data_IF_620232221351
#
_entry.id   IF_620232221351
#
_cell.length_a   1.000
_cell.length_b   1.000
_cell.length_c   1.000
_cell.angle_alpha   90.00
_cell.angle_beta   90.00
_cell.angle_gamma   90.00
#
_symmetry.space_group_name_H-M   'P 1'
#
loop_
_entity.id
_entity.type
_entity.pdbx_description
1 polymer ?
#
# COMPACT_ATOMS: atom_id res chain seq x y z
N UNK A 1 23.91 56.93 39.61
CA UNK A 1 22.57 56.48 39.20
C UNK A 1 22.34 55.12 38.79
N UNK A 2 21.05 54.62 39.34
CA UNK A 2 21.07 53.22 39.65
C UNK A 2 21.03 52.32 38.34
N UNK A 3 21.86 51.57 38.82
CA UNK A 3 22.04 50.33 38.11
C UNK A 3 20.48 49.02 37.79
N UNK A 4 19.86 49.09 37.18
CA UNK A 4 18.70 47.83 36.98
C UNK A 4 19.60 46.81 36.53
N UNK A 5 19.52 45.65 37.37
CA UNK A 5 19.53 44.17 37.06
C UNK A 5 18.42 43.58 36.41
N UNK A 6 18.33 43.27 35.20
CA UNK A 6 17.22 42.43 34.39
C UNK A 6 17.13 41.05 35.02
N UNK A 7 16.31 40.48 35.64
CA UNK A 7 16.04 39.07 36.05
C UNK A 7 15.70 38.13 34.69
N UNK A 8 16.38 37.48 34.11
CA UNK A 8 16.03 36.67 33.29
C UNK A 8 15.33 35.64 33.57
N UNK A 9 13.80 35.19 33.35
CA UNK A 9 13.17 34.14 33.62
C UNK A 9 13.24 33.01 32.70
N UNK A 10 13.81 32.08 33.52
CA UNK A 10 13.93 30.36 32.39
C UNK A 10 12.52 29.80 32.64
N UNK A 11 11.89 29.49 31.88
CA UNK A 11 10.72 28.94 32.05
C UNK A 11 11.41 27.72 31.14
N UNK A 12 10.85 26.31 32.64
CA UNK A 12 11.37 25.05 32.21
C UNK A 12 10.03 24.72 31.75
N UNK A 13 10.16 24.65 30.35
CA UNK A 13 8.71 23.48 29.24
C UNK A 13 9.11 22.51 29.82
N UNK A 14 8.04 21.74 30.81
CA UNK A 14 7.77 20.47 31.12
C UNK A 14 7.15 19.15 29.12
N UNK A 15 7.86 19.31 28.52
CA UNK A 15 7.48 18.21 27.76
C UNK A 15 7.01 17.10 28.57
N UNK A 16 5.22 17.37 27.62
CA UNK A 16 4.74 16.05 28.13
C UNK A 16 5.08 15.18 26.89
N UNK A 17 5.67 13.57 27.03
CA UNK A 17 5.96 12.94 26.48
C UNK A 17 4.63 12.11 26.10
N UNK A 18 4.01 12.23 25.30
CA UNK A 18 2.81 11.56 25.35
C UNK A 18 3.32 10.24 24.03
N UNK A 19 2.68 8.92 25.29
CA UNK A 19 2.93 7.20 24.90
C UNK A 19 2.23 7.60 23.46
N UNK A 20 2.46 7.67 22.45
CA UNK A 20 1.65 7.18 20.82
C UNK A 20 1.35 5.90 21.14
N UNK A 21 -0.01 5.46 20.77
CA UNK A 21 -0.16 4.46 20.69
C UNK A 21 0.70 3.42 19.86
N UNK A 22 1.64 1.98 20.28
CA UNK A 22 1.77 1.55 19.73
C UNK A 22 1.57 1.23 18.06
N UNK A 23 1.58 1.46 16.85
CA UNK A 23 1.31 1.16 15.78
C UNK A 23 1.15 -0.22 15.62
N UNK A 24 0.21 -1.14 15.60
CA UNK A 24 -0.23 -2.24 15.10
C UNK A 24 1.11 -3.10 14.20
N UNK A 25 1.94 -3.73 13.70
CA UNK A 25 2.79 -4.09 13.13
C UNK A 25 1.91 -4.50 12.15
N UNK A 26 2.10 -4.11 10.45
CA UNK A 26 1.52 -4.20 9.55
C UNK A 26 1.64 -5.80 9.14
N UNK A 27 2.98 -6.51 9.52
CA UNK A 27 3.50 -7.64 9.12
C UNK A 27 2.65 -9.08 10.05
N UNK A 28 1.74 -9.64 9.13
CA UNK A 28 1.45 -10.73 9.69
C UNK A 28 1.95 -12.51 9.41
N UNK A 29 2.01 -13.08 10.30
CA UNK A 29 2.32 -14.82 10.49
C UNK A 29 1.25 -15.26 9.85
N UNK A 30 1.44 -16.07 8.69
CA UNK A 30 0.63 -17.07 8.23
C UNK A 30 1.43 -18.81 8.52
N UNK A 31 0.60 -19.57 8.16
CA UNK A 31 0.84 -20.54 8.20
C UNK A 31 1.67 -21.07 9.62
N UNK A 32 2.26 -22.26 10.19
CA UNK A 32 2.64 -22.75 11.08
C UNK A 32 4.14 -23.78 11.12
N UNK A 33 4.94 -23.45 11.32
CA UNK A 33 6.24 -24.33 11.70
C UNK A 33 6.03 -25.28 12.86
N UNK A 34 6.65 -26.25 12.97
CA UNK A 34 6.69 -26.97 14.98
C UNK A 34 8.45 -27.50 14.77
N UNK A 35 8.51 -27.37 15.64
CA UNK A 35 9.91 -28.35 16.17
C UNK A 35 10.09 -30.26 16.47
N UNK A 36 11.33 -29.88 16.23
CA UNK A 36 11.67 -31.68 16.00
C UNK A 36 11.34 -32.54 16.45
N UNK A 37 10.46 -32.34 17.49
CA UNK A 37 10.22 -33.48 18.03
C UNK A 37 8.66 -34.02 18.39
N UNK A 38 7.81 -34.48 17.91
CA UNK A 38 6.27 -34.89 17.61
C UNK A 38 5.76 -35.38 16.54
N UNK A 39 6.24 -34.75 15.02
CA UNK A 39 5.24 -35.28 13.93
C UNK A 39 5.51 -37.03 14.06
N UNK A 40 4.22 -37.21 14.06
CA UNK A 40 3.62 -38.67 13.66
C UNK A 40 3.95 -38.90 11.69
N UNK A 41 5.19 -39.03 12.17
CA UNK A 41 5.68 -39.45 9.92
C UNK A 41 4.72 -39.67 9.39
N UNK A 42 4.32 -39.03 8.04
CA UNK A 42 3.95 -38.64 7.22
C UNK A 42 4.73 -38.53 5.65
N UNK A 43 4.09 -39.57 5.26
CA UNK A 43 4.56 -39.99 3.48
C UNK A 43 4.07 -38.95 2.86
N UNK A 44 4.35 -37.95 2.79
CA UNK A 44 4.10 -36.80 1.24
C UNK A 44 4.50 -37.75 -0.15
N UNK A 45 3.18 -38.04 -0.86
CA UNK A 45 3.11 -38.05 -2.15
C UNK A 45 3.94 -37.34 -3.08
N UNK A 46 5.06 -37.58 -3.66
CA UNK A 46 5.73 -36.15 -4.57
C UNK A 46 4.48 -35.61 -5.27
N UNK A 47 4.18 -34.05 -5.42
CA UNK A 47 3.14 -33.58 -5.98
C UNK A 47 3.28 -32.22 -5.43
N UNK A 48 2.09 -31.46 -5.45
CA UNK A 48 1.84 -29.87 -5.48
C UNK A 48 0.61 -30.01 -4.35
N UNK A 49 0.41 -29.33 -3.04
CA UNK A 49 -0.35 -29.11 -1.52
C UNK A 49 -0.87 -27.89 -1.53
N UNK A 50 -1.92 -27.95 -1.56
CA UNK A 50 -2.89 -26.50 -0.85
C UNK A 50 -3.33 -27.03 0.49
N UNK A 51 -3.19 -25.55 1.78
CA UNK A 51 -3.77 -26.11 2.95
C UNK A 51 -5.32 -25.32 3.10
N UNK A 52 -6.19 -26.64 2.38
CA UNK A 52 -7.73 -25.58 1.92
C UNK A 52 -8.66 -25.76 3.90
N UNK A 53 -7.81 -26.44 5.12
CA UNK A 53 -8.95 -26.26 6.28
C UNK A 53 -7.74 -26.81 6.97
N UNK A 54 -7.14 -26.05 7.63
CA UNK A 54 -5.94 -25.98 8.80
C UNK A 54 -7.00 -26.15 10.30
N UNK A 55 -6.27 -26.76 11.08
CA UNK A 55 -6.66 -26.62 12.03
C UNK A 55 -5.27 -26.41 13.11
N UNK A 56 -5.96 -24.44 13.56
CA UNK A 56 -4.59 -23.92 14.44
C UNK A 56 -4.73 -22.61 13.54
N UNK A 57 -3.25 -22.08 13.49
CA UNK A 57 -2.88 -21.31 12.51
C UNK A 57 -3.67 -21.09 11.27
N UNK A 58 -3.95 -19.44 10.70
CA UNK A 58 -4.30 -18.88 9.03
C UNK A 58 -3.48 -18.93 8.54
N UNK A 59 -3.61 -20.50 7.45
CA UNK A 59 -2.54 -20.52 5.83
C UNK A 59 -2.86 -19.45 5.25
N UNK A 60 -4.22 -19.00 5.27
CA UNK A 60 -5.02 -17.90 4.24
C UNK A 60 -4.46 -16.55 4.26
N UNK A 61 -3.91 -15.86 3.71
CA UNK A 61 -3.60 -14.42 3.30
C UNK A 61 -4.62 -13.90 3.67
N UNK A 62 -4.47 -12.86 5.30
CA UNK A 62 -5.56 -11.88 5.39
C UNK A 62 -5.74 -10.40 5.22
N UNK A 63 -5.28 -10.30 4.07
CA UNK A 63 -5.00 -9.01 2.96
C UNK A 63 -3.92 -9.15 1.70
N UNK A 64 -4.44 -8.49 1.08
CA UNK A 64 -3.48 -8.58 -0.19
C UNK A 64 -2.06 -7.69 0.01
N UNK A 65 -1.49 -8.29 -0.09
CA UNK A 65 0.47 -7.84 0.52
C UNK A 65 1.64 -8.87 -0.63
N UNK A 66 2.33 -8.61 -0.33
CA UNK A 66 3.57 -9.95 -0.65
C UNK A 66 4.17 -10.43 0.57
N UNK A 67 4.29 -11.68 0.38
CA UNK A 67 5.52 -12.32 0.83
C UNK A 67 6.88 -12.22 1.01
N UNK A 68 7.07 -11.71 2.15
CA UNK A 68 9.09 -11.12 2.47
C UNK A 68 9.91 -12.23 3.04
N UNK A 69 9.09 -12.97 3.54
CA UNK A 69 9.77 -14.39 4.28
C UNK A 69 9.26 -15.49 4.64
N UNK A 70 9.67 -16.65 4.30
CA UNK A 70 9.40 -17.84 4.56
C UNK A 70 10.02 -19.14 5.04
N UNK A 71 9.39 -20.09 6.05
CA UNK A 71 10.20 -21.20 6.91
C UNK A 71 9.60 -21.96 6.73
N UNK A 72 10.05 -23.55 6.50
CA UNK A 72 10.13 -24.87 6.90
C UNK A 72 11.18 -25.49 7.70
N UNK A 73 10.42 -26.09 8.36
CA UNK A 73 11.06 -26.97 10.08
C UNK A 73 10.99 -28.53 9.67
N UNK A 74 10.70 -28.75 8.03
CA UNK A 74 10.47 -30.56 8.20
C UNK A 74 11.70 -30.72 7.18
N UNK A 75 11.93 -32.04 7.48
CA UNK A 75 13.28 -32.81 6.97
C UNK A 75 12.79 -33.16 5.09
N UNK A 76 12.22 -32.46 4.84
CA UNK A 76 12.50 -32.47 3.10
C UNK A 76 13.69 -32.29 2.22
N UNK A 77 14.43 -33.07 1.66
CA UNK A 77 15.12 -33.12 0.31
C UNK A 77 14.67 -32.15 -0.57
N UNK A 78 14.26 -31.13 -0.43
CA UNK A 78 13.82 -29.92 -1.39
C UNK A 78 12.16 -29.55 -1.18
N UNK A 79 11.68 -28.28 -0.63
CA UNK A 79 10.25 -27.86 -1.00
C UNK A 79 10.64 -26.37 -1.45
N UNK A 80 9.35 -26.44 -2.54
CA UNK A 80 8.88 -24.97 -3.03
C UNK A 80 7.75 -24.75 -2.12
N UNK A 81 8.04 -23.16 -1.55
CA UNK A 81 6.65 -22.90 -1.28
C UNK A 81 5.92 -22.52 -2.57
N UNK A 82 4.25 -22.72 -2.39
CA UNK A 82 3.68 -22.39 -3.06
C UNK A 82 2.80 -21.00 -2.52
N UNK A 83 1.51 -20.38 -3.70
CA UNK A 83 0.71 -19.60 -3.34
C UNK A 83 -0.11 -20.21 -4.24
N UNK A 84 -1.36 -20.59 -3.41
CA UNK A 84 -2.84 -21.19 -4.19
C UNK A 84 -3.84 -20.41 -3.95
N UNK A 85 -4.96 -20.34 -4.83
CA UNK A 85 -6.13 -20.07 -5.00
C UNK A 85 -7.20 -20.96 -5.18
N UNK A 86 -7.92 -21.10 -3.47
CA UNK A 86 -9.22 -22.53 -3.60
C UNK A 86 -9.83 -22.04 -4.70
N UNK A 87 -10.22 -22.95 -5.27
CA UNK A 87 -11.81 -22.77 -6.41
C UNK A 87 -12.61 -23.46 -6.15
N UNK A 88 -13.71 -23.57 -6.67
CA UNK A 88 -14.61 -24.81 -6.27
C UNK A 88 -14.25 -25.89 -6.18
N UNK A 89 -15.36 -26.80 -5.08
CA UNK A 89 -14.81 -28.10 -4.62
C UNK A 89 -13.54 -28.31 -4.14
N UNK A 90 -13.23 -29.16 -4.44
CA UNK A 90 -11.28 -29.43 -4.62
C UNK A 90 -10.67 -28.98 -5.15
N UNK A 91 -10.62 -28.07 -5.94
CA UNK A 91 -10.19 -27.32 -7.09
C UNK A 91 -9.11 -26.43 -6.29
N UNK A 92 -7.90 -26.27 -7.06
CA UNK A 92 -7.07 -24.73 -6.89
C UNK A 92 -6.06 -24.17 -7.90
N UNK A 93 -5.56 -22.80 -8.08
CA UNK A 93 -4.81 -22.64 -8.91
C UNK A 93 -3.37 -22.48 -7.92
N UNK A 94 -2.17 -22.44 -8.97
CA UNK A 94 -1.29 -21.93 -8.58
C UNK A 94 -1.12 -20.53 -8.62
N UNK A 95 -0.75 -19.89 -8.49
CA UNK A 95 -0.54 -18.24 -8.51
C UNK A 95 0.91 -18.03 -8.43
N UNK A 96 1.43 -18.55 -7.56
CA UNK A 96 3.33 -18.20 -7.58
C UNK A 96 3.71 -19.34 -6.71
N UNK A 97 5.40 -19.08 -7.03
CA UNK A 97 6.13 -20.22 -6.62
C UNK A 97 7.47 -19.98 -6.10
N UNK A 98 7.93 -20.72 -5.08
CA UNK A 98 9.26 -19.89 -4.75
C UNK A 98 10.44 -21.01 -5.46
N UNK A 99 12.32 -20.76 -5.69
CA UNK A 99 12.79 -22.06 -5.74
C UNK A 99 12.87 -22.96 -4.69
N UNK A 100 13.42 -23.99 -5.37
CA UNK A 100 13.76 -25.49 -4.52
C UNK A 100 14.55 -24.80 -2.81
N UNK A 101 14.31 -25.44 -1.79
CA UNK A 101 14.88 -25.01 -0.73
C UNK A 101 14.49 -25.87 0.47
N UNK A 102 16.18 -26.02 1.12
CA UNK A 102 16.22 -27.74 2.12
C UNK A 102 15.45 -26.13 3.23
N UNK A 103 15.54 -27.13 4.34
CA UNK A 103 15.07 -26.31 5.38
C UNK A 103 15.74 -25.21 6.02
N UNK A 104 15.26 -24.18 7.17
CA UNK A 104 15.33 -23.20 7.19
C UNK A 104 14.31 -21.61 6.38
N UNK A 105 15.02 -20.72 7.13
CA UNK A 105 13.78 -19.41 6.62
C UNK A 105 14.72 -18.50 5.12
N UNK A 106 13.71 -18.31 4.50
CA UNK A 106 14.53 -17.70 3.41
C UNK A 106 13.50 -16.41 3.11
N UNK A 107 14.50 -15.38 2.36
CA UNK A 107 13.57 -13.95 2.22
C UNK A 107 13.15 -14.49 0.65
N UNK A 108 11.50 -13.66 0.57
CA UNK A 108 11.05 -14.12 -0.92
C UNK A 108 10.47 -12.63 -1.18
N UNK A 109 9.78 -12.69 -2.58
CA UNK A 109 8.84 -11.53 -2.90
C UNK A 109 7.97 -11.95 -3.54
N UNK A 110 6.81 -12.64 -3.38
CA UNK A 110 5.86 -13.18 -3.80
C UNK A 110 4.70 -12.02 -3.66
N UNK A 111 4.12 -11.66 -4.29
CA UNK A 111 2.69 -10.84 -4.23
C UNK A 111 1.22 -11.94 -4.04
N UNK A 112 0.65 -11.59 -2.94
CA UNK A 112 -0.15 -12.61 -2.87
C UNK A 112 -1.81 -11.44 -2.82
N UNK A 113 -2.73 -12.60 -3.00
CA UNK A 113 -4.05 -11.86 -2.07
C UNK A 113 -4.53 -12.24 -0.99
N UNK A 114 -5.51 -11.34 -0.80
CA UNK A 114 -6.25 -11.84 0.23
C UNK A 114 -6.85 -13.18 0.18
N UNK A 115 -7.36 -13.87 0.52
CA UNK A 115 -8.03 -15.50 0.18
C UNK A 115 -6.74 -16.37 -0.62
N UNK A 116 -5.75 -15.57 -0.87
CA UNK A 116 -4.80 -16.85 -1.47
C UNK A 116 -4.26 -17.60 0.02
N UNK A 117 -3.84 -18.68 -0.44
CA UNK A 117 -3.36 -19.76 0.62
C UNK A 117 -2.06 -20.48 0.31
N UNK A 118 -1.55 -20.50 1.20
CA UNK A 118 0.20 -21.21 1.48
C UNK A 118 0.04 -23.23 1.22
N UNK A 119 0.89 -23.45 0.08
CA UNK A 119 1.02 -24.72 -0.42
C UNK A 119 2.49 -25.01 -0.36
N UNK A 120 2.54 -26.56 -0.70
CA UNK A 120 3.98 -26.89 -0.86
C UNK A 120 3.79 -27.61 -2.49
N UNK A 121 5.06 -27.47 -3.03
CA UNK A 121 5.45 -28.63 -3.97
C UNK A 121 6.64 -29.15 -3.23
N UNK A 122 6.57 -30.78 -3.12
CA UNK A 122 7.55 -31.81 -2.32
C UNK A 122 7.69 -33.11 -3.53
N UNK A 123 9.07 -33.48 -3.45
CA UNK A 123 9.31 -33.99 -4.67
C UNK A 123 9.09 -35.35 -3.96
N UNK A 124 8.72 -36.85 -5.15
CA UNK A 124 8.79 -37.85 -4.26
C UNK A 124 9.46 -38.78 -3.71
N UNK A 125 8.87 -39.60 -2.40
CA UNK A 125 9.71 -39.67 -1.50
C UNK A 125 10.33 -38.93 -0.57
N UNK A 126 9.96 -37.71 -0.19
CA UNK A 126 10.20 -36.78 0.83
C UNK A 126 9.62 -37.34 2.47
N UNK A 127 10.61 -37.14 2.82
CA UNK A 127 9.79 -37.90 4.42
C UNK A 127 9.60 -36.28 5.08
N UNK A 128 8.28 -36.28 5.73
CA UNK A 128 8.13 -35.24 6.48
C UNK A 128 7.52 -35.19 7.55
N UNK A 129 8.25 -34.86 8.62
CA UNK A 129 7.70 -34.60 9.88
C UNK A 129 6.06 -33.56 9.72
N UNK A 130 4.93 -34.16 9.40
CA UNK A 130 3.97 -33.72 8.98
C UNK A 130 3.10 -33.84 10.91
N UNK A 131 2.38 -33.39 11.20
CA UNK A 131 1.78 -33.88 12.21
C UNK A 131 0.54 -34.30 11.77
N UNK A 132 0.09 -36.22 11.90
CA UNK A 132 -1.32 -36.36 11.61
C UNK A 132 -2.29 -35.58 12.31
N UNK A 133 -2.79 -34.47 12.35
CA UNK A 133 -4.23 -33.80 12.65
C UNK A 133 -4.97 -34.43 11.52
N UNK A 134 -5.61 -35.28 12.50
CA UNK A 134 -7.24 -35.87 11.75
C UNK A 134 -7.92 -34.49 10.90
N UNK A 135 -7.88 -33.29 11.74
CA UNK A 135 -8.28 -32.21 11.40
C UNK A 135 -8.40 -31.04 10.45
N UNK A 136 -7.26 -31.21 9.91
CA UNK A 136 -6.42 -30.66 9.14
C UNK A 136 -6.08 -30.98 7.67
N UNK A 137 -6.92 -30.49 6.74
CA UNK A 137 -6.90 -31.06 5.26
C UNK A 137 -6.30 -30.10 4.18
N UNK A 138 -5.72 -30.86 3.37
CA UNK A 138 -4.64 -30.31 2.66
C UNK A 138 -4.94 -31.13 0.91
N UNK A 139 -5.26 -30.27 0.01
CA UNK A 139 -5.52 -30.01 -1.62
C UNK A 139 -4.15 -30.85 -2.00
N UNK A 140 -3.89 -32.31 -2.99
CA UNK A 140 -2.87 -32.57 -3.28
C UNK A 140 -3.62 -32.95 -5.28
N UNK A 141 -2.45 -32.46 -5.41
CA UNK A 141 -2.35 -32.92 -6.81
C UNK A 141 -0.54 -33.35 -7.55
N UNK A 142 -0.96 -34.49 -8.54
CA UNK A 142 0.83 -35.05 -8.87
C UNK A 142 1.57 -33.91 -9.72
N UNK A 143 2.77 -33.64 -9.11
CA UNK A 143 3.54 -32.96 -9.78
C UNK A 143 4.00 -31.84 -9.54
N UNK A 144 4.93 -30.72 -9.76
CA UNK A 144 4.79 -29.62 -9.34
C UNK A 144 4.60 -28.95 -10.44
N UNK A 145 3.48 -28.28 -9.86
CA UNK A 145 2.54 -27.24 -11.00
C UNK A 145 3.18 -26.17 -11.27
N UNK A 146 3.22 -25.39 -12.01
CA UNK A 146 4.01 -24.16 -12.47
C UNK A 146 2.60 -23.08 -12.29
N UNK A 147 2.86 -21.49 -11.60
CA UNK A 147 1.60 -20.99 -11.82
C UNK A 147 0.93 -20.76 -12.75
N UNK A 148 -0.04 -20.47 -12.81
CA UNK A 148 -1.28 -20.07 -13.93
C UNK A 148 -2.07 -21.86 -14.01
N UNK A 149 -1.38 -22.72 -12.98
CA UNK A 149 -2.48 -23.83 -13.41
C UNK A 149 -3.43 -24.32 -12.46
N UNK A 150 -4.78 -24.21 -13.00
CA UNK A 150 -5.93 -25.20 -12.26
C UNK A 150 -5.63 -26.22 -12.00
N UNK A 151 -5.94 -26.98 -11.23
CA UNK A 151 -6.36 -28.92 -10.64
C UNK A 151 -7.34 -28.97 -9.53
N UNK A 152 -7.88 -30.15 -10.64
CA UNK A 152 -8.79 -30.23 -8.95
C UNK A 152 -8.26 -31.96 -8.06
N UNK A 153 -7.87 -30.73 -6.96
CA UNK A 153 -6.88 -31.91 -5.68
C UNK A 153 -7.55 -33.06 -5.33
N UNK A 154 -7.07 -34.28 -4.92
CA UNK A 154 -7.75 -35.42 -4.25
C UNK A 154 -7.22 -34.76 -2.64
N UNK A 155 -8.24 -34.52 -1.27
CA UNK A 155 -7.92 -34.48 0.06
C UNK A 155 -7.41 -35.27 0.71
N UNK A 156 -6.56 -34.73 0.93
CA UNK A 156 -5.15 -35.52 2.10
C UNK A 156 -5.07 -34.83 3.98
N UNK A 157 -5.60 -35.59 4.68
CA UNK A 157 -5.41 -34.67 6.39
C UNK A 157 -4.00 -34.59 6.41
N UNK A 158 -3.35 -34.15 6.02
CA UNK A 158 -2.17 -33.01 6.07
C UNK A 158 -1.96 -31.68 6.53
N UNK A 159 -1.03 -31.45 7.32
CA UNK A 159 -0.68 -29.97 8.06
C UNK A 159 0.57 -30.04 7.15
N UNK A 160 0.61 -29.08 6.17
CA UNK A 160 2.01 -28.55 5.73
C UNK A 160 2.51 -27.81 7.08
N UNK A 161 4.04 -27.84 7.43
CA UNK A 161 5.04 -27.17 8.23
C UNK A 161 5.72 -26.07 7.34
N UNK A 162 5.14 -25.11 7.27
CA UNK A 162 5.47 -23.73 6.70
C UNK A 162 4.64 -22.75 7.24
N UNK A 163 5.50 -22.08 7.37
CA UNK A 163 5.09 -20.52 7.17
C UNK A 163 5.11 -19.41 6.50
N UNK A 164 5.40 -18.09 6.20
CA UNK A 164 5.52 -17.17 5.85
C UNK A 164 5.46 -15.67 6.45
N UNK A 165 5.84 -15.12 6.64
CA UNK A 165 5.58 -13.50 6.83
C UNK A 165 5.16 -12.60 5.09
N UNK A 166 3.74 -11.90 6.07
CA UNK A 166 3.07 -11.38 4.98
C UNK A 166 3.39 -9.75 4.94
N UNK A 167 3.48 -8.90 4.36
CA UNK A 167 3.70 -7.62 4.64
C UNK A 167 2.58 -7.06 3.80
N UNK A 168 2.17 -5.95 4.43
CA UNK A 168 1.16 -4.95 3.65
C UNK A 168 2.61 -4.09 1.68
N UNK A 169 1.91 -3.89 1.03
CA UNK A 169 2.10 -3.65 0.09
C UNK A 169 1.77 -2.31 -0.77
N UNK A 170 0.75 -1.38 -0.09
CA UNK A 170 -0.01 -0.28 0.41
C UNK A 170 -0.03 0.54 -1.25
N UNK A 171 1.63 0.64 -1.98
CA UNK A 171 1.98 1.09 -3.47
C UNK A 171 1.98 0.69 -4.70
N UNK A 172 1.74 -1.16 -4.05
CA UNK A 172 1.89 -2.10 -5.43
C UNK A 172 2.97 -2.16 -6.02
N UNK A 173 4.25 -1.73 -5.48
CA UNK A 173 5.55 -2.46 -5.86
C UNK A 173 5.64 -3.57 -5.33
N UNK A 174 4.89 -4.26 -5.48
CA UNK A 174 5.50 -5.31 -4.96
C UNK A 174 6.87 -6.36 -3.79
N UNK A 175 6.87 -4.72 -3.15
CA UNK A 175 7.68 -4.76 -1.93
C UNK A 175 7.10 -4.52 -0.45
N UNK A 176 7.43 -5.39 0.20
CA UNK A 176 6.78 -5.22 1.66
C UNK A 176 6.83 -3.85 2.35
N UNK A 177 6.02 -3.11 2.73
CA UNK A 177 6.27 -2.19 3.47
C UNK A 177 7.03 -1.49 4.68
N UNK A 178 6.78 -2.64 5.57
CA UNK A 178 7.93 -2.76 6.71
C UNK A 178 9.34 -3.22 6.68
N UNK A 179 9.56 -4.09 5.94
CA UNK A 179 11.16 -5.02 6.03
C UNK A 179 11.55 -4.49 4.87
N UNK A 180 11.14 -4.12 3.27
CA UNK A 180 11.78 -4.01 2.11
C UNK A 180 11.18 -2.83 1.70
N UNK A 181 10.56 -2.25 1.65
CA UNK A 181 9.81 -0.74 1.33
C UNK A 181 10.15 0.23 2.44
N UNK A 182 11.02 1.09 2.02
CA UNK A 182 11.29 2.45 3.45
C UNK A 182 11.00 3.84 2.79
N UNK A 183 9.95 3.33 1.52
CA UNK A 183 8.41 4.16 1.07
C UNK A 183 7.48 3.88 0.79
N UNK A 184 6.80 3.41 1.54
CA UNK A 184 5.53 2.80 1.27
C UNK A 184 4.49 3.84 0.46
N UNK A 185 4.77 5.38 0.18
CA UNK A 185 3.97 6.52 -0.13
C UNK A 185 4.58 6.31 -1.70
N UNK A 186 5.19 5.56 -2.04
CA UNK A 186 5.80 5.69 -3.66
C UNK A 186 6.70 3.89 -3.99
N UNK A 187 5.57 3.70 -4.93
CA UNK A 187 5.91 2.68 -5.75
C UNK A 187 7.16 2.57 -7.03
N UNK A 188 8.10 4.13 -6.87
CA UNK A 188 8.98 4.09 -7.50
C UNK A 188 10.18 3.99 -6.45
N UNK A 189 9.88 4.36 -5.29
CA UNK A 189 11.86 4.38 -4.25
C UNK A 189 11.29 3.12 -2.98
N UNK A 190 12.11 1.99 -3.40
CA UNK A 190 12.29 1.43 -2.29
C UNK A 190 12.90 1.94 -1.28
N UNK A 191 13.58 2.81 -1.38
CA UNK A 191 14.59 3.51 -0.02
C UNK A 191 14.04 4.33 0.98
N UNK A 192 14.38 5.31 1.61
CA UNK A 192 14.20 5.73 2.61
C UNK A 192 13.21 7.12 1.54
N UNK A 193 12.09 7.05 2.31
CA UNK A 193 11.17 8.34 1.58
C UNK A 193 11.82 9.40 1.58
N UNK A 194 11.50 9.76 0.40
CA UNK A 194 12.41 11.59 0.32
C UNK A 194 12.45 12.82 0.82
N UNK A 195 12.74 12.95 1.76
CA UNK A 195 12.41 13.90 2.66
C UNK A 195 12.36 15.44 2.04
N UNK A 196 11.37 16.10 2.76
CA UNK A 196 11.25 17.35 1.99
C UNK A 196 12.75 18.19 1.95
N UNK A 197 12.97 18.72 0.86
CA UNK A 197 14.41 19.57 0.24
C UNK A 197 13.79 21.06 0.28
N UNK A 198 15.00 21.69 1.01
CA UNK A 198 15.02 23.25 0.69
C UNK A 198 15.59 23.50 -0.70
N UNK A 199 14.92 24.17 -1.34
CA UNK A 199 15.40 24.79 -2.65
C UNK A 199 15.90 26.24 -2.07
N UNK A 200 16.33 26.87 -2.48
CA UNK A 200 17.75 28.06 -2.15
C UNK A 200 17.51 28.30 -0.87
N UNK A 201 18.21 29.04 -0.38
CA UNK A 201 18.01 29.71 1.07
C UNK A 201 18.24 31.43 1.32
N UNK A 202 17.95 31.46 2.37
CA UNK A 202 17.29 32.77 3.45
C UNK A 202 18.60 33.12 4.26
N UNK A 203 18.73 34.63 4.01
CA UNK A 203 19.79 35.20 4.80
C UNK A 203 19.57 36.59 5.07
N UNK A 204 20.12 37.27 5.96
CA UNK A 204 20.07 38.39 6.51
C UNK A 204 20.44 39.46 5.01
N UNK A 205 19.18 40.37 4.75
CA UNK A 205 19.55 40.98 3.38
C UNK A 205 20.18 42.67 2.93
N UNK A 206 20.80 42.71 2.67
CA UNK A 206 21.60 43.79 1.95
C UNK A 206 20.50 45.40 1.84
N UNK A 207 20.26 46.30 2.04
CA UNK A 207 19.97 47.24 1.68
C UNK A 207 19.99 47.97 0.44
N UNK A 208 20.41 46.97 -0.41
CA UNK A 208 19.92 47.45 -2.47
C UNK A 208 18.45 46.38 -2.50
N UNK A 209 18.13 48.15 -2.75
CA UNK A 209 16.41 48.05 -3.18
C UNK A 209 16.32 46.82 -4.77
N UNK A 210 15.36 46.38 -4.74
CA UNK A 210 15.01 45.55 -6.00
C UNK A 210 14.31 46.26 -7.14
N UNK A 211 14.77 45.60 -8.40
CA UNK A 211 13.68 46.72 -9.30
C UNK A 211 11.86 45.95 -9.31
N UNK A 212 11.47 46.13 -9.99
CA UNK A 212 9.97 45.56 -10.50
C UNK A 212 10.10 44.26 -11.45
N UNK A 213 10.68 43.40 -11.02
CA UNK A 213 11.20 42.45 -12.13
C UNK A 213 11.24 41.00 -11.48
N UNK A 214 10.90 40.04 -12.56
CA UNK A 214 10.80 38.36 -11.84
C UNK A 214 12.70 37.97 -12.24
N UNK A 215 13.18 37.52 -11.28
CA UNK A 215 13.96 36.73 -10.47
C UNK A 215 14.31 35.50 -10.91
N UNK A 216 14.96 34.94 -11.39
CA UNK A 216 15.20 33.05 -11.69
C UNK A 216 16.56 33.22 -10.57
N UNK A 217 16.53 31.99 -10.09
CA UNK A 217 18.41 31.66 -9.04
C UNK A 217 18.51 30.61 -9.90
N UNK A 218 19.88 30.57 -10.91
CA UNK A 218 20.48 29.79 -11.92
C UNK A 218 21.31 29.32 -11.34
N UNK A 219 21.77 29.67 -10.19
CA UNK A 219 22.68 29.22 -9.39
C UNK A 219 23.26 29.66 -8.25
N UNK A 220 23.41 28.95 -7.19
CA UNK A 220 23.71 29.54 -6.20
C UNK A 220 24.56 28.45 -4.77
N UNK A 221 25.58 28.72 -4.65
CA UNK A 221 26.76 27.80 -3.76
C UNK A 221 26.06 27.21 -2.74
N UNK A 222 26.00 26.11 -2.34
CA UNK A 222 25.80 25.30 -1.31
C UNK A 222 24.68 24.75 -1.28
N UNK A 223 23.29 25.23 -2.27
CA UNK A 223 21.96 25.16 -1.93
C UNK A 223 21.47 24.71 -3.36
N UNK A 224 20.40 23.35 -3.35
CA UNK A 224 19.67 23.09 -4.58
C UNK A 224 19.08 24.31 -5.04
N UNK A 225 18.84 24.48 -6.21
CA UNK A 225 18.13 26.17 -7.05
C UNK A 225 17.03 25.58 -7.60
N UNK A 226 17.03 24.19 -8.24
CA UNK A 226 16.59 23.54 -8.84
C UNK A 226 15.61 22.17 -7.91
N UNK A 227 14.51 22.00 -8.58
CA UNK A 227 14.08 20.44 -7.68
C UNK A 227 14.33 19.33 -8.45
N UNK A 228 14.72 18.47 -7.39
CA UNK A 228 15.48 17.38 -7.56
C UNK A 228 14.68 16.38 -8.22
N UNK A 229 13.41 16.50 -8.12
CA UNK A 229 12.26 15.20 -8.57
C UNK A 229 11.29 16.27 -8.70
N UNK A 230 10.61 15.35 -8.89
CA UNK A 230 8.96 16.38 -9.57
C UNK A 230 8.06 16.23 -7.79
N UNK A 231 7.48 16.88 -7.66
CA UNK A 231 6.81 17.51 -6.36
C UNK A 231 6.00 18.72 -6.27
N UNK A 232 5.87 18.75 -4.98
CA UNK A 232 4.87 20.51 -4.40
C UNK A 232 5.59 21.09 -3.68
N UNK A 233 5.66 22.44 -4.01
CA UNK A 233 6.34 23.20 -3.17
C UNK A 233 5.62 23.80 -2.32
N UNK A 234 5.56 23.37 -0.35
CA UNK A 234 4.64 23.34 0.31
C UNK A 234 5.14 24.29 1.04
N UNK A 235 5.59 25.06 1.07
CA UNK A 235 6.01 26.73 1.94
C UNK A 235 7.42 27.12 1.11
N UNK A 236 7.26 28.63 1.41
CA UNK A 236 8.58 29.62 1.15
C UNK A 236 8.89 30.33 2.54
N UNK A 237 10.13 30.93 2.25
CA UNK A 237 10.56 31.95 3.22
C UNK A 237 11.21 32.58 2.54
N UNK A 238 11.50 34.09 3.47
CA UNK A 238 12.15 35.02 2.57
C UNK A 238 12.44 36.25 4.21
N UNK A 239 13.66 36.28 4.12
CA UNK A 239 13.94 37.29 5.18
C UNK A 239 14.38 38.72 4.74
N UNK A 240 12.93 39.27 5.67
CA UNK A 240 12.94 41.03 4.64
C UNK A 240 13.78 41.71 6.00
N UNK A 241 14.77 42.83 5.20
CA UNK A 241 15.48 44.14 5.74
C UNK A 241 14.65 44.97 6.05
N UNK A 242 15.55 46.23 6.78
CA UNK A 242 15.00 47.30 7.32
C UNK A 242 14.41 48.13 5.91
N UNK A 243 13.71 48.00 4.72
CA UNK A 243 12.96 48.87 3.97
C UNK A 243 11.85 50.23 4.36
N UNK A 244 12.16 51.26 3.58
CA UNK A 244 11.06 52.40 3.99
C UNK A 244 9.93 52.48 3.17
N UNK A 245 10.03 51.26 2.44
CA UNK A 245 8.85 51.05 0.91
C UNK A 245 7.37 50.70 1.53
N UNK A 246 6.44 50.52 0.36
CA UNK A 246 5.45 49.78 0.20
C UNK A 246 5.86 48.46 -0.66
N UNK A 247 6.16 47.63 -0.66
CA UNK A 247 6.73 46.43 -1.57
C UNK A 247 6.15 45.42 -1.41
N UNK A 248 5.99 44.94 -2.22
CA UNK A 248 5.30 43.08 -2.52
C UNK A 248 6.57 42.33 -2.83
N UNK A 249 6.02 40.66 -2.64
CA UNK A 249 7.33 39.72 -2.66
C UNK A 249 6.25 38.59 -3.25
N UNK A 250 6.83 38.19 -4.36
CA UNK A 250 5.91 36.46 -4.50
C UNK A 250 7.06 35.18 -4.68
N UNK A 251 7.06 34.08 -4.47
CA UNK A 251 7.20 32.99 -4.68
C UNK A 251 6.99 32.87 -6.75
N UNK A 252 7.84 32.50 -6.95
CA UNK A 252 7.99 31.93 -8.50
C UNK A 252 8.58 30.43 -8.71
N UNK A 253 8.00 30.16 -9.54
CA UNK A 253 8.82 28.73 -10.08
C UNK A 253 8.69 28.69 -11.75
N UNK A 254 9.89 28.52 -12.09
CA UNK A 254 10.60 28.55 -13.32
C UNK A 254 10.96 27.72 -14.23
N UNK A 255 10.29 26.86 -14.88
CA UNK A 255 10.70 25.74 -15.96
C UNK A 255 11.95 26.33 -17.29
N UNK A 256 13.29 25.84 -16.90
CA UNK A 256 14.06 25.61 -18.11
C UNK A 256 13.10 25.84 -19.66
N UNK A 257 13.27 26.31 -20.40
CA UNK A 257 13.30 26.00 -21.97
C UNK A 257 14.22 25.96 -22.64
N UNK A 258 15.31 26.71 -22.39
CA UNK A 258 16.70 26.86 -23.19
C UNK A 258 17.71 27.61 -21.83
N UNK A 259 18.77 28.35 -22.57
CA UNK A 259 20.18 28.79 -21.72
C UNK A 259 18.99 29.96 -20.67
N UNK A 260 18.66 30.79 -21.35
CA UNK A 260 17.72 31.96 -20.51
C UNK A 260 16.23 32.08 -20.77
N UNK A 261 16.10 31.13 -21.33
CA UNK A 261 14.31 31.05 -21.71
C UNK A 261 13.69 30.15 -20.39
N UNK A 262 12.63 30.85 -20.75
CA UNK A 262 11.98 30.42 -18.85
C UNK A 262 10.46 30.60 -19.05
N UNK A 263 9.65 29.46 -18.71
CA UNK A 263 8.06 29.62 -18.45
C UNK A 263 7.96 29.45 -17.22
N UNK A 264 6.96 30.18 -16.43
CA UNK A 264 6.56 29.99 -15.08
C UNK A 264 5.16 29.21 -15.04
N UNK A 265 5.90 28.43 -14.39
CA UNK A 265 5.01 26.77 -13.85
C UNK A 265 4.13 27.00 -12.47
N UNK A 266 4.21 27.93 -11.63
CA UNK A 266 3.43 28.60 -10.66
C UNK A 266 3.89 29.66 -9.97
N UNK A 267 3.29 30.03 -9.37
CA UNK A 267 3.24 31.40 -8.84
C UNK A 267 2.43 31.41 -6.72
N UNK A 268 2.68 32.14 -5.96
CA UNK A 268 2.69 32.18 -5.34
C UNK A 268 1.75 33.82 -4.89
N UNK A 269 0.58 34.25 -4.54
CA UNK A 269 0.11 36.00 -4.64
C UNK A 269 1.08 36.65 -3.61
N UNK A 270 1.01 37.83 -4.28
CA UNK A 270 1.66 39.34 -3.74
C UNK A 270 1.91 39.18 -2.42
N UNK A 271 3.15 39.33 -1.31
CA UNK A 271 2.96 39.04 0.17
C UNK A 271 3.72 40.56 0.56
N UNK A 272 3.24 41.32 1.49
CA UNK A 272 4.20 42.39 1.84
C UNK A 272 4.68 41.47 3.35
N UNK A 273 6.21 41.92 3.19
CA UNK A 273 6.80 41.10 4.08
C UNK A 273 6.85 41.85 5.65
N UNK A 274 6.71 41.21 6.56
CA UNK A 274 7.57 42.28 7.64
C UNK A 274 8.81 42.64 7.65
N UNK A 275 9.52 43.36 8.22
CA UNK A 275 10.55 44.00 8.07
C UNK A 275 11.49 43.62 9.47
N UNK A 276 12.63 42.99 8.99
CA UNK A 276 13.73 42.28 9.77
C UNK A 276 13.29 41.16 10.69
N UNK A 277 12.31 40.34 10.15
CA UNK A 277 12.32 39.09 10.36
C UNK A 277 12.01 38.28 9.13
N UNK A 278 11.96 36.51 9.59
CA UNK A 278 12.63 35.56 8.46
C UNK A 278 10.64 35.47 8.17
N UNK A 279 9.95 35.65 7.56
CA UNK A 279 8.54 35.37 6.78
C UNK A 279 8.57 34.21 6.41
N UNK A 280 7.75 33.61 6.42
CA UNK A 280 7.61 32.08 6.03
C UNK A 280 5.79 31.97 5.79
N UNK A 281 5.53 31.31 4.66
CA UNK A 281 4.19 31.30 4.30
C UNK A 281 4.20 30.07 3.47
N UNK A 282 2.69 29.61 3.60
CA UNK A 282 2.53 27.80 3.13
C UNK A 282 2.26 28.67 2.10
N UNK A 283 2.47 27.23 0.75
CA UNK A 283 1.95 27.54 -0.25
C UNK A 283 1.79 26.00 -0.72
N UNK A 284 0.95 26.14 -1.94
CA UNK A 284 0.98 24.76 -2.77
C UNK A 284 1.13 24.90 -4.60
N UNK A 285 2.44 24.49 -5.42
CA UNK A 285 2.72 25.08 -6.05
C UNK A 285 3.54 23.63 -6.72
N UNK A 286 2.86 22.87 -7.67
CA UNK A 286 3.25 21.55 -8.21
C UNK A 286 4.37 21.88 -9.21
N UNK A 287 5.49 21.16 -9.44
CA UNK A 287 6.67 21.16 -9.96
C UNK A 287 6.91 20.32 -10.48
N UNK A 288 8.01 19.86 -11.37
CA UNK A 288 8.91 18.76 -12.04
C UNK A 288 10.46 19.27 -11.50
N UNK A 289 10.92 17.89 -11.97
CA UNK A 289 12.60 17.96 -11.79
C UNK A 289 12.90 18.99 -12.77
N UNK A 290 14.07 19.82 -12.37
CA UNK A 290 14.61 20.86 -12.86
C UNK A 290 14.09 21.85 -13.02
N UNK A 291 12.96 22.66 -12.66
CA UNK A 291 11.71 23.42 -12.32
C UNK A 291 12.30 24.29 -11.18
N UNK A 292 13.00 25.94 -11.50
CA UNK A 292 13.68 26.46 -10.98
C UNK A 292 13.56 27.81 -9.95
N UNK A 293 13.57 27.52 -8.61
CA UNK A 293 13.21 28.78 -7.52
C UNK A 293 13.19 30.05 -7.90
N UNK A 294 12.45 31.26 -7.91
CA UNK A 294 12.47 32.43 -8.30
C UNK A 294 11.73 33.21 -7.46
N UNK A 295 11.96 34.73 -7.75
CA UNK A 295 10.70 35.65 -6.89
C UNK A 295 10.28 36.78 -7.53
N UNK A 296 9.20 37.49 -7.83
CA UNK A 296 9.03 38.47 -7.94
C UNK A 296 9.05 39.83 -7.31
N UNK A 297 9.55 41.13 -7.42
CA UNK A 297 9.41 41.73 -6.34
C UNK A 297 8.80 43.31 -7.02
N UNK A 298 8.41 44.12 -5.81
CA UNK A 298 7.60 45.62 -6.16
C UNK A 298 8.78 46.22 -5.42
N UNK A 299 9.40 46.60 -4.96
CA UNK A 299 10.56 47.38 -4.84
C UNK A 299 11.44 46.79 -3.14
N UNK A 300 11.05 45.78 -2.69
CA UNK A 300 11.82 45.09 -2.02
C UNK A 300 13.41 44.56 -1.67
N UNK A 301 14.09 44.79 -1.20
CA UNK A 301 15.32 43.91 -1.11
C UNK A 301 15.83 42.88 -2.55
N UNK A 302 15.78 42.10 -2.75
CA UNK A 302 16.02 40.70 -3.94
C UNK A 302 17.22 39.78 -3.53
N UNK A 303 18.10 40.26 -2.98
CA UNK A 303 19.47 39.87 -3.18
C UNK A 303 20.21 40.15 -1.69
N UNK A 304 21.15 39.11 -0.96
CA UNK A 304 22.00 39.29 -0.41
C UNK A 304 23.10 40.53 -0.37
N UNK A 305 24.01 41.09 1.05
CA UNK A 305 25.22 41.54 0.65
C UNK A 305 26.35 40.29 0.22
N UNK A 306 26.12 39.27 0.67
CA UNK A 306 27.14 37.98 -0.07
C UNK A 306 27.25 37.87 -1.20
N UNK A 307 28.40 38.55 -2.14
CA UNK A 307 28.66 38.04 -3.89
C UNK A 307 29.47 36.89 -3.66
N UNK A 308 28.92 36.17 -4.50
CA UNK A 308 29.83 34.96 -5.07
C UNK A 308 30.23 34.54 -7.09
N UNK A 309 31.69 34.40 -7.32
CA UNK A 309 31.31 34.78 -8.43
C UNK A 309 30.60 33.25 -9.43
N UNK A 310 30.44 32.50 -8.42
CA UNK A 310 29.60 31.18 -9.22
C UNK A 310 27.90 31.17 -8.98
N UNK A 311 27.49 32.58 -7.74
CA UNK A 311 26.29 32.83 -7.73
C UNK A 311 25.42 33.18 -9.38
N UNK A 312 24.36 32.79 -9.75
CA UNK A 312 23.91 33.68 -10.98
C UNK A 312 22.24 33.78 -10.80
N UNK A 313 21.63 34.83 -11.44
CA UNK A 313 20.34 34.79 -11.27
C UNK A 313 20.28 35.37 -12.58
N UNK A 314 18.47 35.27 -13.35
CA UNK A 314 18.26 35.86 -14.69
C UNK A 314 17.27 36.47 -14.29
N UNK A 315 17.15 37.89 -14.88
CA UNK A 315 16.66 38.94 -14.20
C UNK A 315 15.20 39.07 -15.76
N UNK A 316 14.00 39.53 -15.53
CA UNK A 316 13.15 39.97 -16.57
C UNK A 316 12.39 40.80 -15.91
N UNK A 317 12.59 42.17 -16.60
CA UNK A 317 11.43 43.29 -16.30
C UNK A 317 9.80 43.54 -16.26
N UNK A 318 9.64 43.51 -15.24
CA UNK A 318 7.74 42.98 -15.07
C UNK A 318 7.12 41.99 -14.32
N UNK A 319 5.97 41.45 -14.68
CA UNK A 319 5.87 40.53 -13.72
C UNK A 319 4.89 39.30 -14.86
N UNK A 320 5.51 38.63 -15.07
CA UNK A 320 5.41 37.57 -15.58
C UNK A 320 4.75 36.70 -15.35
N UNK A 321 2.99 36.57 -16.14
CA UNK A 321 1.88 35.50 -15.81
C UNK A 321 2.33 34.31 -15.91
N UNK A 322 1.70 33.16 -15.09
CA UNK A 322 1.60 31.76 -14.90
C UNK A 322 0.99 31.19 -15.83
N UNK A 323 2.18 30.08 -16.78
CA UNK A 323 1.84 29.56 -17.59
C UNK A 323 2.34 30.08 -19.57
N UNK A 324 3.36 31.72 -19.35
CA UNK A 324 3.98 32.41 -20.17
C UNK A 324 5.45 31.94 -20.07
N UNK A 325 5.97 32.42 -21.30
CA UNK A 325 7.33 32.17 -21.75
C UNK A 325 8.30 33.61 -22.04
N UNK A 326 9.26 33.53 -21.17
CA UNK A 326 10.41 34.83 -21.87
C UNK A 326 11.82 34.22 -21.68
N UNK A 327 12.37 35.39 -22.62
CA UNK A 327 14.00 35.27 -22.54
C UNK A 327 14.37 36.35 -21.17
N UNK A 328 14.82 35.53 -20.34
CA UNK A 328 15.64 36.23 -19.19
C UNK A 328 17.17 36.81 -19.35
N UNK A 329 17.03 38.22 -18.96
CA UNK A 329 18.63 38.64 -18.78
C UNK A 329 19.82 38.31 -18.04
N UNK A 330 20.77 37.26 -18.24
CA UNK A 330 21.42 37.13 -17.14
C UNK A 330 22.76 38.03 -15.93
N UNK A 331 22.22 37.58 -15.03
CA UNK A 331 23.08 38.76 -14.08
C UNK A 331 24.50 38.85 -14.90
N UNK A 332 25.31 39.87 -15.04
CA UNK A 332 26.71 40.09 -15.38
C UNK A 332 27.51 40.50 -14.35
N UNK A 333 27.97 38.80 -13.69
CA UNK A 333 29.22 38.94 -13.27
C UNK A 333 29.20 38.99 -12.06
N UNK A 334 28.89 39.37 -11.22
CA UNK A 334 28.33 39.57 -9.42
C UNK A 334 27.50 39.20 -9.17
N UNK A 335 27.68 37.56 -9.26
CA UNK A 335 26.63 37.18 -8.54
C UNK A 335 26.09 36.99 -6.62
N UNK A 336 24.80 37.85 -6.78
CA UNK A 336 24.50 38.12 -5.84
C UNK A 336 23.75 36.70 -5.35
N UNK A 337 23.63 36.63 -4.43
CA UNK A 337 22.62 34.70 -3.74
C UNK A 337 21.03 35.82 -3.28
N UNK A 338 20.25 34.71 -3.92
CA UNK A 338 18.68 35.14 -4.06
C UNK A 338 18.34 35.04 -2.95
N UNK A 339 17.46 35.95 -1.70
CA UNK A 339 16.81 35.40 -0.61
C UNK A 339 15.76 35.04 -0.15
N UNK A 340 15.73 33.76 -1.24
CA UNK A 340 14.13 32.84 -0.74
C UNK A 340 15.00 31.39 -0.56
N UNK A 341 13.90 30.84 0.27
CA UNK A 341 14.22 29.69 0.68
C UNK A 341 12.75 28.74 0.04
N UNK A 342 12.40 27.86 -0.17
CA UNK A 342 11.39 27.08 -0.66
C UNK A 342 10.84 25.57 -0.08
N UNK A 343 10.30 24.82 0.44
CA UNK A 343 10.37 23.44 0.81
C UNK A 343 9.83 22.66 -0.59
N UNK A 344 10.49 21.83 -1.08
CA UNK A 344 10.38 20.84 -1.91
C UNK A 344 9.44 19.33 -0.99
N UNK A 345 8.49 18.90 -1.04
CA UNK A 345 7.93 17.38 -1.13
C UNK A 345 7.74 16.93 -1.84
N UNK A 346 7.67 15.40 -2.57
CA UNK A 346 7.05 14.27 -2.88
C UNK A 346 5.69 14.60 -3.11
N UNK A 347 5.18 13.77 -4.17
CA UNK A 347 3.68 14.04 -4.86
C UNK A 347 3.49 12.67 -4.98
N UNK A 348 3.53 11.75 -4.70
CA UNK A 348 3.46 10.09 -5.35
C UNK A 348 2.25 9.80 -6.11
N UNK A 349 0.97 10.31 -5.63
CA UNK A 349 -0.15 10.09 -6.19
C UNK A 349 -0.75 11.05 -7.77
N UNK A 350 0.18 12.44 -7.22
CA UNK A 350 -0.17 13.22 -8.17
C UNK A 350 -1.67 14.32 -8.12
N UNK A 351 -1.67 13.72 -6.69
CA UNK A 351 -3.17 15.00 -5.87
C UNK A 351 -2.33 16.65 -6.24
N UNK A 352 -1.47 16.78 -6.49
CA UNK A 352 -0.83 18.08 -5.69
C UNK A 352 -0.56 18.83 -4.31
N UNK A 353 -0.61 17.63 -3.86
CA UNK A 353 -0.43 18.29 -2.19
C UNK A 353 1.07 16.93 -1.77
N UNK A 354 1.82 17.96 -1.11
CA UNK A 354 3.18 17.60 -0.67
C UNK A 354 2.87 16.30 0.60
N UNK A 355 3.02 15.17 -0.13
CA UNK A 355 3.39 14.12 1.05
C UNK A 355 3.77 13.90 2.56
N UNK A 356 4.45 14.82 2.74
CA UNK A 356 4.88 14.68 4.21
C UNK A 356 4.01 15.44 5.23
N UNK A 357 3.82 17.19 4.40
CA UNK A 357 3.20 17.85 4.86
C UNK A 357 1.71 17.78 5.09
N UNK A 358 1.29 17.80 3.64
CA UNK A 358 0.09 18.63 3.36
C UNK A 358 -1.21 17.29 3.04
N UNK A 359 -0.24 16.17 2.49
CA UNK A 359 -1.36 14.93 2.33
C UNK A 359 -1.15 14.11 3.15
N UNK A 360 -2.32 13.10 4.15
CA UNK A 360 -2.29 12.25 4.89
C UNK A 360 -3.05 10.86 4.62
N UNK A 361 -2.74 10.69 3.01
CA UNK A 361 -2.96 9.45 2.42
C UNK A 361 -2.45 9.94 1.04
N UNK A 362 -0.81 9.82 0.70
CA UNK A 362 -0.15 9.75 -0.17
C UNK A 362 -0.02 8.91 -1.30
N UNK A 363 -1.16 7.75 -0.87
CA UNK A 363 -1.05 6.58 -2.33
C UNK A 363 -2.78 6.37 -2.92
N UNK A 364 -3.53 7.38 -2.64
CA UNK A 364 -5.28 7.72 -2.85
C UNK A 364 -5.11 9.39 -3.42
N UNK A 365 -5.18 9.62 -4.59
CA UNK A 365 -5.04 11.20 -5.25
C UNK A 365 -6.13 11.68 -4.93
N UNK A 366 -7.44 10.95 -4.22
CA UNK A 366 -8.67 11.55 -4.22
C UNK A 366 -9.15 11.94 -2.71
N UNK A 367 -7.92 11.50 -1.64
CA UNK A 367 -8.24 12.33 -0.50
C UNK A 367 -6.35 12.64 0.41
N UNK A 368 -7.06 13.20 0.88
CA UNK A 368 -5.88 14.12 1.52
C UNK A 368 -6.09 14.16 3.50
N UNK A 369 -6.80 13.16 3.83
CA UNK A 369 -7.06 12.91 5.09
C UNK A 369 -6.25 11.34 5.42
N UNK A 370 -6.68 10.97 6.83
CA UNK A 370 -6.26 9.82 6.70
C UNK A 370 -6.16 8.39 5.34
N UNK A 371 -5.72 7.78 5.12
CA UNK A 371 -5.84 6.89 4.43
C UNK A 371 -6.94 5.69 4.98
N UNK A 372 -7.84 5.42 3.73
CA UNK A 372 -9.33 5.14 4.45
C UNK A 372 -8.46 3.44 5.14
N UNK A 373 -9.22 2.28 5.86
CA UNK A 373 -8.47 1.41 5.84
C UNK A 373 -8.94 0.72 5.07
N UNK A 374 -8.20 -0.08 4.45
CA UNK A 374 -7.99 -1.03 3.16
C UNK A 374 -9.71 -1.79 3.78
N UNK A 375 -10.51 -1.84 2.92
CA UNK A 375 -11.69 -2.14 2.85
C UNK A 375 -11.85 -3.49 3.36
N UNK A 376 -12.74 -3.23 4.37
CA UNK A 376 -12.80 -4.96 5.01
C UNK A 376 -12.90 -6.04 4.00
N UNK A 377 -12.45 -7.32 3.83
CA UNK A 377 -12.61 -8.28 3.02
C UNK A 377 -14.58 -8.47 2.78
N UNK A 378 -14.46 -8.58 1.55
CA UNK A 378 -15.76 -8.70 0.88
C UNK A 378 -16.41 -10.09 2.21
N UNK A 379 -17.67 -10.55 2.70
CA UNK A 379 -17.70 -11.04 3.37
C UNK A 379 -17.40 -12.64 2.46
N UNK A 380 -16.86 -13.44 3.16
CA UNK A 380 -16.65 -14.75 2.63
C UNK A 380 -17.76 -15.31 2.07
N UNK A 381 -17.67 -15.18 0.46
CA UNK A 381 -19.45 -16.04 0.16
C UNK A 381 -19.87 -17.50 0.88
N UNK A 382 -21.08 -17.45 1.03
CA UNK A 382 -21.49 -18.32 2.04
C UNK A 382 -21.22 -19.37 1.30
N UNK A 383 -20.63 -20.98 2.24
CA UNK A 383 -19.80 -22.20 2.18
C UNK A 383 -20.82 -22.50 1.01
N UNK A 384 -20.46 -22.08 -0.27
CA UNK A 384 -21.30 -23.34 -1.27
C UNK A 384 -21.59 -24.89 -0.87
N UNK A 385 -23.62 -25.23 -1.02
CA UNK A 385 -23.68 -26.39 -0.77
C UNK A 385 -22.51 -27.43 -1.42
N UNK A 386 -22.34 -28.32 -0.81
CA UNK A 386 -21.22 -29.27 -1.54
C UNK A 386 -22.21 -30.37 -2.65
N UNK A 387 -21.41 -31.05 -3.41
CA UNK A 387 -21.95 -31.69 -4.49
C UNK A 387 -22.89 -32.68 -3.69
N UNK A 388 -22.69 -33.01 -3.02
CA UNK A 388 -23.20 -33.94 -2.18
C UNK A 388 -25.01 -33.21 -1.62
N UNK A 389 -24.63 -32.22 -1.06
CA UNK A 389 -25.68 -31.31 -0.31
C UNK A 389 -26.47 -30.64 -1.51
N UNK A 390 -25.92 -30.50 -2.41
CA UNK A 390 -27.24 -30.64 -4.16
C UNK A 390 -27.90 -31.60 -4.55
N UNK A 391 -27.30 -32.64 -5.05
CA UNK A 391 -27.69 -34.14 -4.66
C UNK A 391 -28.86 -34.45 -3.70
N UNK A 392 -28.66 -34.40 -2.47
CA UNK A 392 -29.24 -34.58 -1.57
C UNK A 392 -30.52 -33.66 -1.81
N UNK A 393 -30.18 -32.05 -1.78
CA UNK A 393 -31.92 -31.42 -1.59
C UNK A 393 -32.80 -32.24 -3.21
N UNK A 394 -32.39 -32.48 -4.33
CA UNK A 394 -32.71 -33.01 -5.31
C UNK A 394 -33.29 -34.17 -5.48
N UNK A 395 -32.74 -35.21 -4.63
CA UNK A 395 -33.45 -36.03 -4.07
C UNK A 395 -34.71 -35.70 -3.20
N UNK A 396 -34.74 -34.95 -2.42
CA UNK A 396 -35.80 -34.51 -1.00
C UNK A 396 -37.17 -34.28 -1.87
N UNK A 397 -36.35 -32.90 -2.94
CA UNK A 397 -37.25 -32.59 -4.12
C UNK A 397 -38.65 -33.84 -4.71
N UNK A 398 -37.60 -34.64 -5.37
CA UNK A 398 -38.14 -35.46 -6.40
C UNK A 398 -39.09 -36.75 -5.49
N UNK A 399 -38.41 -37.14 -4.10
CA UNK A 399 -39.40 -37.71 -3.51
C UNK A 399 -40.74 -37.00 -2.79
N UNK A 400 -40.68 -35.63 -2.32
CA UNK A 400 -41.70 -34.89 -2.09
C UNK A 400 -42.70 -34.95 -3.40
N UNK A 401 -42.45 -34.92 -4.72
CA UNK A 401 -43.06 -34.84 -5.74
C UNK A 401 -43.62 -35.80 -6.19
N UNK A 402 -43.06 -37.43 -5.55
CA UNK A 402 -43.60 -38.69 -5.52
C UNK A 402 -44.51 -38.81 -4.40
N UNK A 403 -44.42 -38.10 -3.22
CA UNK A 403 -45.62 -38.23 -2.14
C UNK A 403 -46.46 -37.51 -2.45
N UNK A 404 -46.53 -36.10 -3.42
CA UNK A 404 -48.28 -35.20 -3.80
C UNK A 404 -48.88 -36.42 -4.81
N UNK A 405 -48.17 -37.13 -6.04
CA UNK A 405 -48.88 -37.75 -6.60
C UNK A 405 -49.63 -38.88 -5.75
N UNK A 406 -48.49 -39.66 -4.99
CA UNK A 406 -49.38 -40.85 -4.22
C UNK A 406 -50.67 -40.09 -3.20
N UNK A 407 -50.65 -38.79 -2.99
CA UNK A 407 -51.53 -38.24 -2.28
C UNK A 407 -53.05 -38.34 -3.35
N UNK A 408 -52.80 -37.58 -4.47
CA UNK A 408 -53.60 -37.51 -5.33
C UNK A 408 -54.54 -38.67 -6.01
N UNK A 409 -52.98 -40.11 -6.25
CA UNK A 409 -54.24 -41.25 -6.39
C UNK A 409 -54.92 -41.52 -5.27
N UNK A 410 -54.54 -41.74 -4.00
CA UNK A 410 -55.15 -41.67 -2.79
C UNK A 410 -56.65 -41.44 -2.59
N UNK A 411 -56.55 -39.79 -2.88
CA UNK A 411 -57.84 -38.94 -3.13
C UNK A 411 -58.77 -40.02 -4.05
N UNK A 412 -58.71 -39.71 -5.45
CA UNK A 412 -59.05 -40.17 -6.69
C UNK A 412 -59.75 -41.81 -6.56
N UNK A 413 -58.73 -42.58 -5.49
CA UNK A 413 -58.96 -43.86 -5.57
C UNK A 413 -60.72 -44.00 -4.51
N UNK A 414 -61.82 -44.80 -5.78
CA UNK A 414 -63.17 -46.05 -5.34
C UNK A 414 -62.84 -47.02 -5.29
N UNK A 415 -63.69 -47.74 -3.94
CA UNK A 415 -63.54 -48.90 -3.46
C UNK A 415 -62.47 -49.32 -2.33
N UNK A 416 -62.85 -50.23 -1.62
CA UNK A 416 -62.22 -50.31 -0.20
C UNK A 416 -60.94 -50.91 -1.10
N UNK A 417 -60.77 -51.70 -1.65
CA UNK A 417 -59.07 -52.30 -2.29
C UNK A 417 -58.19 -51.34 -3.30
N UNK A 418 -59.26 -50.65 -3.97
CA UNK A 418 -58.08 -49.09 -4.08
C UNK A 418 -57.63 -48.73 -3.14
N UNK A 419 -58.02 -47.92 -2.33
CA UNK A 419 -57.99 -47.20 -1.27
C UNK A 419 -57.26 -48.09 -0.63
N UNK A 420 -56.89 -49.29 -0.04
CA UNK A 420 -56.37 -49.65 0.78
C UNK A 420 -54.54 -49.58 -0.01
N UNK A 421 -54.21 -50.18 -1.50
CA UNK A 421 -53.18 -50.20 -2.36
C UNK A 421 -52.71 -48.66 -2.60
N UNK A 422 -53.53 -47.75 -2.39
CA UNK A 422 -52.90 -45.98 -2.86
C UNK A 422 -52.66 -45.85 -1.24
N UNK A 423 -53.43 -46.41 0.10
CA UNK A 423 -52.73 -45.84 1.58
C UNK A 423 -51.48 -46.66 1.64
N UNK A 424 -51.50 -47.75 1.07
CA UNK A 424 -49.57 -48.67 1.23
C UNK A 424 -48.67 -47.60 0.24
N UNK A 425 -49.09 -46.99 -1.09
CA UNK A 425 -48.23 -46.35 -1.86
C UNK A 425 -47.83 -45.26 -1.35
N UNK A 426 -48.41 -44.46 -0.37
CA UNK A 426 -48.64 -43.18 0.57
C UNK A 426 -47.72 -42.95 1.69
N UNK A 427 -47.99 -44.46 2.16
CA UNK A 427 -46.87 -44.83 3.58
C UNK A 427 -45.75 -44.85 3.00
N UNK A 428 -45.21 -45.63 1.77
CA UNK A 428 -43.99 -46.19 1.19
C UNK A 428 -43.43 -44.61 1.19
N UNK A 429 -43.82 -43.59 0.05
CA UNK A 429 -44.06 -42.50 -0.15
C UNK A 429 -43.13 -41.47 1.24
N UNK A 430 -44.09 -41.36 2.24
CA UNK A 430 -44.13 -40.51 3.12
C UNK A 430 -42.76 -41.02 4.16
N UNK A 431 -42.01 -42.27 3.67
CA UNK A 431 -40.76 -43.50 4.59
C UNK A 431 -39.56 -42.72 3.40
N UNK A 432 -39.61 -42.70 2.05
CA UNK A 432 -38.80 -41.79 0.97
C UNK A 432 -38.58 -40.54 1.37
N UNK A 433 -39.60 -39.70 1.69
CA UNK A 433 -39.12 -38.33 1.96
C UNK A 433 -38.25 -38.38 3.51
N UNK A 434 -38.83 -39.28 4.40
CA UNK A 434 -38.28 -38.48 5.98
C UNK A 434 -36.75 -39.82 5.38
N UNK A 435 -36.37 -40.79 4.67
CA UNK A 435 -34.96 -41.11 4.68
C UNK A 435 -34.28 -39.99 3.53
N UNK A 436 -35.00 -39.22 2.48
CA UNK A 436 -34.18 -38.08 1.85
C UNK A 436 -33.73 -36.72 2.32
N UNK A 437 -34.83 -36.40 3.61
CA UNK A 437 -34.79 -35.18 4.32
C UNK A 437 -33.33 -35.90 5.56
N UNK A 438 -33.37 -36.98 5.74
CA UNK A 438 -32.23 -37.29 6.84
C UNK A 438 -30.81 -37.36 6.00
N UNK A 439 -31.01 -37.20 4.61
CA UNK A 439 -29.56 -37.13 3.80
C UNK A 439 -29.12 -35.65 3.26
N UNK A 440 -30.09 -35.71 3.64
CA UNK A 440 -29.68 -34.11 3.25
C UNK A 440 -29.20 -33.28 4.84
N UNK A 441 -29.82 -33.70 6.01
CA UNK A 441 -29.21 -33.16 7.13
C UNK A 441 -27.55 -33.55 7.18
N UNK A 442 -27.48 -35.21 6.61
CA UNK A 442 -26.24 -35.36 6.87
C UNK A 442 -24.88 -34.76 6.03
N UNK A 443 -25.59 -33.84 4.92
CA UNK A 443 -25.21 -33.77 3.55
C UNK A 443 -24.69 -32.04 3.68
N UNK A 444 -25.25 -31.16 4.09
CA UNK A 444 -25.58 -30.20 3.84
C UNK A 444 -25.03 -28.82 4.94
#
# INVERSE_FOLDING_TARGET
>A
MKGMRGIVAVGAALACVGLAPAQASASDVIGEVWGSSGGIGCTLSGGTYSQSAPTGNEYKAPYDGVLTSWTNSGTFFGLKLKVTRLGAASSFTVVASSDLRGEGTYPVRIPIRQGDVLGASVSANSFSECAGYTDSTALRAAGDLAPGTTVSGTPENVLLPIEAVIERDVDNDGYGDETQDQCPSSATTQGPCPLPTVLGQTFAPAPSGGATADYVVVNQIGFPTAAQQDGVITGWQYAAGSYSGAGAIRLKMFRPLGLNDYRVVGADQPRTPASNVLNSWPVRIPVRQGDRIGIHTTGPPVASNASDANNRYAVLAGDLATGSSATFTPSGGTGRRMNVAATLEADADGDGFGDTSQDKCPTNPNTQGTCPPPSPPPPSPPPQPSAECLKAREGLDDAKQKLKKAKSKLAMAEGKKRKKKARKKVKKAKAKVKKANAAVAEAC
#
